data_IF_975773642058
#
_entry.id   IF_975773642058
#
_cell.length_a   1.000
_cell.length_b   1.000
_cell.length_c   1.000
_cell.angle_alpha   90.00
_cell.angle_beta   90.00
_cell.angle_gamma   90.00
#
_symmetry.space_group_name_H-M   'P 1'
#
loop_
_entity.id
_entity.type
_entity.pdbx_description
1 polymer ?
#
# COMPACT_ATOMS: atom_id res chain seq x y z
N UNK A 1 45.81 -25.42 26.61
CA UNK A 1 44.42 -25.85 26.24
C UNK A 1 43.26 -24.75 25.59
N UNK A 2 43.82 -23.41 25.17
CA UNK A 2 42.80 -22.52 25.33
C UNK A 2 42.80 -22.20 23.74
N UNK A 3 42.31 -22.47 22.62
CA UNK A 3 42.31 -22.06 21.48
C UNK A 3 41.17 -22.38 20.92
N UNK A 4 39.77 -22.08 21.62
CA UNK A 4 38.84 -22.74 20.97
C UNK A 4 37.37 -21.59 21.13
N UNK A 5 37.96 -20.59 21.99
CA UNK A 5 37.30 -19.54 22.35
C UNK A 5 37.18 -18.36 21.59
N UNK A 6 37.98 -18.43 20.59
CA UNK A 6 38.19 -16.67 19.75
C UNK A 6 37.34 -17.09 18.37
N UNK A 7 36.04 -17.87 18.03
CA UNK A 7 35.81 -17.80 16.97
C UNK A 7 33.73 -17.30 16.79
N UNK A 8 33.26 -17.12 17.30
CA UNK A 8 31.74 -16.36 17.44
C UNK A 8 32.08 -15.15 17.24
N UNK A 9 32.17 -14.16 16.30
CA UNK A 9 32.02 -12.91 16.21
C UNK A 9 30.62 -12.69 16.38
N UNK A 10 30.04 -11.92 17.46
CA UNK A 10 28.93 -11.53 17.61
C UNK A 10 28.00 -10.60 16.74
N UNK A 11 27.61 -11.63 15.79
CA UNK A 11 26.58 -10.50 14.50
C UNK A 11 25.76 -9.73 14.78
N UNK A 12 25.97 -8.40 15.49
CA UNK A 12 25.53 -7.57 16.18
C UNK A 12 24.35 -7.17 14.77
N UNK A 13 23.60 -8.12 14.78
CA UNK A 13 22.58 -7.20 12.95
C UNK A 13 22.10 -6.11 13.77
N UNK A 14 22.90 -4.67 13.30
CA UNK A 14 22.08 -3.58 13.15
C UNK A 14 20.92 -3.31 13.12
N UNK A 15 19.59 -3.64 13.59
CA UNK A 15 18.24 -3.58 13.40
C UNK A 15 18.18 -2.24 13.30
N UNK A 16 17.96 -1.94 11.65
CA UNK A 16 17.48 -0.58 11.40
C UNK A 16 15.85 -0.04 10.99
N UNK A 17 15.33 -0.09 12.55
CA UNK A 17 14.50 0.29 12.83
C UNK A 17 14.00 1.61 11.88
N UNK A 18 12.71 1.53 11.34
CA UNK A 18 12.28 2.85 10.39
C UNK A 18 10.95 2.71 11.24
N UNK A 19 10.16 4.37 11.56
CA UNK A 19 9.46 4.21 11.78
C UNK A 19 8.10 5.10 11.06
N UNK A 20 6.98 4.41 10.81
CA UNK A 20 6.27 5.60 10.35
C UNK A 20 4.80 6.10 10.89
N UNK A 21 4.61 7.19 10.63
CA UNK A 21 3.83 7.59 11.88
C UNK A 21 2.20 8.09 11.58
N UNK A 22 2.22 7.92 10.13
CA UNK A 22 0.82 7.89 9.92
C UNK A 22 0.54 7.29 8.64
N UNK A 23 0.27 5.62 9.13
CA UNK A 23 0.26 4.85 8.14
C UNK A 23 -1.60 4.79 8.29
N UNK A 24 -1.98 4.18 7.42
CA UNK A 24 -3.58 3.86 6.84
C UNK A 24 -3.89 2.61 6.42
N UNK A 25 -4.70 1.83 7.71
CA UNK A 25 -5.11 0.60 7.58
C UNK A 25 -6.02 0.71 6.34
N UNK A 26 -6.02 -0.35 5.54
CA UNK A 26 -7.00 -0.27 4.51
C UNK A 26 -7.79 -1.86 4.62
N UNK A 27 -7.59 -2.91 5.42
CA UNK A 27 -8.31 -4.30 5.60
C UNK A 27 -9.37 -4.00 5.90
N UNK A 28 -10.41 -3.15 6.66
CA UNK A 28 -11.39 -3.26 6.61
C UNK A 28 -11.93 -1.54 5.87
N UNK A 29 -13.32 -1.72 6.20
CA UNK A 29 -14.04 -0.45 5.93
C UNK A 29 -13.65 1.25 7.21
N UNK A 30 -12.89 0.55 8.08
CA UNK A 30 -12.61 2.02 8.67
C UNK A 30 -11.63 2.46 8.45
N UNK A 31 -10.59 2.25 7.78
CA UNK A 31 -10.02 3.37 7.14
C UNK A 31 -8.73 3.99 8.22
N UNK A 32 -8.59 3.28 9.33
CA UNK A 32 -7.72 4.18 10.41
C UNK A 32 -6.44 4.17 9.35
N UNK A 33 -6.08 5.69 10.36
CA UNK A 33 -4.78 6.66 9.19
C UNK A 33 -3.98 6.92 10.46
N UNK A 34 -4.06 6.78 11.90
CA UNK A 34 -3.54 7.14 13.27
C UNK A 34 -2.61 5.96 13.79
N UNK A 35 -2.12 5.13 12.64
CA UNK A 35 -1.35 3.79 13.05
C UNK A 35 0.06 3.99 12.62
N UNK A 36 1.15 3.99 13.66
CA UNK A 36 2.65 3.72 13.82
C UNK A 36 2.99 2.97 13.98
N UNK A 37 3.50 2.76 12.43
CA UNK A 37 4.04 1.04 11.99
C UNK A 37 5.83 1.44 12.51
N UNK A 38 6.78 0.18 12.98
CA UNK A 38 8.01 0.11 13.21
C UNK A 38 7.84 -0.80 12.09
N UNK A 39 9.16 -1.13 11.31
CA UNK A 39 9.71 -1.17 10.13
C UNK A 39 11.24 -1.65 10.78
N UNK A 40 11.69 -3.12 10.66
CA UNK A 40 13.33 -3.76 10.62
C UNK A 40 13.44 -4.32 8.92
N UNK A 41 13.86 -3.46 8.34
CA UNK A 41 14.29 -4.10 6.50
C UNK A 41 12.78 -3.73 6.17
N UNK A 42 12.96 -5.16 5.73
CA UNK A 42 11.16 -5.19 4.82
C UNK A 42 10.09 -5.84 5.34
N UNK A 43 10.19 -5.51 6.92
CA UNK A 43 9.45 -5.87 8.25
C UNK A 43 8.47 -5.41 8.84
N UNK A 44 7.20 -5.24 8.65
CA UNK A 44 6.72 -4.71 10.10
C UNK A 44 6.75 -5.29 10.80
N UNK A 45 7.24 -5.10 11.89
CA UNK A 45 7.30 -5.74 13.82
C UNK A 45 6.52 -5.30 14.81
N UNK A 46 5.70 -3.86 14.36
CA UNK A 46 5.28 -3.17 15.37
C UNK A 46 3.80 -2.67 14.66
N UNK A 47 2.69 -2.46 15.40
CA UNK A 47 1.48 -2.04 14.56
C UNK A 47 1.34 -1.34 15.70
N UNK A 48 1.60 0.48 16.35
CA UNK A 48 0.60 0.90 17.16
C UNK A 48 -0.70 1.42 16.86
N UNK A 49 -1.72 1.55 17.97
CA UNK A 49 -3.19 2.27 17.30
C UNK A 49 -3.44 0.85 16.58
N UNK A 50 -3.17 -0.03 15.54
CA UNK A 50 -3.77 -0.88 15.26
C UNK A 50 -4.84 -1.83 16.03
N UNK A 51 -6.01 -2.39 15.76
CA UNK A 51 -6.26 -3.62 16.41
C UNK A 51 -6.01 -4.74 16.31
N UNK A 52 -6.44 -5.66 16.83
CA UNK A 52 -5.89 -7.18 16.55
C UNK A 52 -5.87 -7.36 14.91
N UNK A 53 -7.16 -7.22 14.40
CA UNK A 53 -7.34 -7.47 12.47
C UNK A 53 -6.46 -6.83 12.12
N UNK A 54 -5.68 -5.64 11.98
CA UNK A 54 -5.16 -4.38 11.43
C UNK A 54 -3.59 -5.13 11.80
N UNK A 55 -3.29 -4.84 12.78
CA UNK A 55 -1.94 -5.60 13.40
C UNK A 55 -1.58 -7.06 12.67
N UNK A 56 -2.57 -7.95 12.24
CA UNK A 56 -2.35 -8.87 11.95
C UNK A 56 -2.07 -8.86 10.46
N UNK A 57 -2.55 -7.50 9.77
CA UNK A 57 -2.68 -7.61 8.47
C UNK A 57 -1.45 -7.01 8.14
N UNK A 58 -1.25 -6.32 8.76
CA UNK A 58 0.52 -5.66 8.54
C UNK A 58 1.72 -6.42 8.62
N UNK A 59 1.61 -6.92 9.62
CA UNK A 59 3.01 -8.36 9.80
C UNK A 59 2.56 -9.08 8.80
N UNK A 60 1.54 -9.84 8.25
CA UNK A 60 1.11 -10.61 6.87
C UNK A 60 1.49 -9.66 5.67
N UNK A 61 1.86 -8.67 5.42
CA UNK A 61 1.55 -8.26 3.98
C UNK A 61 2.98 -7.73 3.59
N UNK A 62 4.00 -7.58 4.82
CA UNK A 62 5.83 -7.25 4.53
C UNK A 62 6.38 -8.32 4.39
N UNK A 63 5.71 -9.05 3.23
CA UNK A 63 6.98 -10.17 2.53
C UNK A 63 7.44 -9.69 1.28
N UNK A 64 8.18 -10.43 0.29
CA UNK A 64 8.75 -10.05 -0.75
C UNK A 64 7.57 -9.63 -1.84
N UNK A 65 8.04 -8.55 -2.49
CA UNK A 65 6.76 -8.75 -3.96
C UNK A 65 7.39 -9.20 -4.40
N UNK A 66 5.91 -10.69 -4.58
CA UNK A 66 6.15 -11.62 -5.72
C UNK A 66 5.94 -10.98 -7.14
N UNK A 67 4.78 -10.06 -7.43
CA UNK A 67 4.14 -9.26 -8.59
C UNK A 67 4.68 -8.33 -8.56
N UNK A 68 4.89 -7.76 -10.22
CA UNK A 68 5.17 -6.37 -10.56
C UNK A 68 4.13 -5.39 -10.15
N UNK A 69 4.94 -4.34 -10.37
CA UNK A 69 4.32 -2.60 -9.63
C UNK A 69 3.23 -2.56 -10.36
N UNK A 70 2.73 -2.81 -11.96
CA UNK A 70 2.16 -2.96 -12.24
C UNK A 70 1.96 -3.68 -13.87
N UNK A 71 0.97 -3.78 -14.26
CA UNK A 71 0.30 -4.47 -15.39
C UNK A 71 0.06 -3.82 -16.44
N UNK A 72 0.15 -3.56 -18.17
CA UNK A 72 -0.12 -3.22 -18.84
C UNK A 72 -0.64 -4.46 -19.61
N UNK A 73 -1.83 -4.27 -20.13
CA UNK A 73 -2.33 -5.84 -21.27
C UNK A 73 -1.87 -6.80 -20.82
N UNK A 74 -1.76 -6.89 -19.22
CA UNK A 74 -1.32 -8.40 -18.60
C UNK A 74 0.40 -8.57 -18.50
N UNK A 75 1.29 -7.45 -18.85
CA UNK A 75 2.62 -7.83 -18.87
C UNK A 75 2.99 -6.74 -17.90
N UNK A 76 3.97 -6.61 -17.73
CA UNK A 76 5.27 -6.18 -16.29
C UNK A 76 4.99 -4.90 -16.77
N UNK A 77 4.78 -3.64 -16.04
CA UNK A 77 5.17 -2.55 -16.84
C UNK A 77 5.62 -1.24 -15.50
N UNK A 78 6.35 -0.56 -15.88
CA UNK A 78 6.45 0.30 -14.84
C UNK A 78 5.03 1.10 -14.26
N UNK A 79 5.58 1.78 -13.39
CA UNK A 79 4.17 2.53 -12.84
C UNK A 79 3.85 3.73 -13.33
N UNK A 80 4.90 4.48 -14.15
CA UNK A 80 4.65 5.23 -15.04
C UNK A 80 4.01 5.19 -16.19
N UNK A 81 4.41 4.03 -17.19
CA UNK A 81 3.99 3.46 -18.29
C UNK A 81 2.33 3.14 -17.87
N UNK A 82 2.08 2.88 -16.86
CA UNK A 82 0.73 1.92 -16.62
C UNK A 82 -0.13 3.32 -16.19
N UNK A 83 0.64 4.27 -15.78
CA UNK A 83 -0.34 5.62 -15.49
C UNK A 83 -0.60 6.46 -17.30
N UNK A 84 0.60 6.49 -17.78
CA UNK A 84 0.29 6.99 -19.55
C UNK A 84 -0.89 6.42 -20.24
N UNK A 85 -0.93 4.77 -19.86
CA UNK A 85 -1.58 4.08 -20.27
C UNK A 85 -3.31 4.18 -20.17
N UNK A 86 -3.19 4.05 -18.58
CA UNK A 86 -4.31 4.64 -18.15
C UNK A 86 -5.20 5.96 -18.16
N UNK A 87 -3.92 6.72 -18.57
CA UNK A 87 -5.15 7.67 -18.86
C UNK A 87 -5.26 7.89 -20.29
N UNK A 88 -4.78 7.45 -20.98
CA UNK A 88 -4.80 7.51 -22.87
C UNK A 88 -6.59 6.75 -22.61
N UNK A 89 -6.85 5.59 -21.52
CA UNK A 89 -7.45 4.61 -21.46
C UNK A 89 -8.87 5.73 -20.94
N UNK A 90 -8.52 6.83 -20.21
CA UNK A 90 -9.41 7.60 -19.38
C UNK A 90 -10.01 8.31 -20.68
N UNK A 91 -8.94 8.80 -21.99
CA UNK A 91 -9.43 9.96 -22.28
C UNK A 91 -9.76 9.41 -23.66
N UNK A 92 -9.79 8.05 -24.08
CA UNK A 92 -10.62 7.78 -25.39
C UNK A 92 -11.79 7.29 -24.81
N UNK A 93 -12.35 7.28 -23.77
CA UNK A 93 -13.82 6.44 -23.55
C UNK A 93 -14.65 8.06 -23.63
N UNK A 94 -15.55 7.25 -23.94
CA UNK A 94 -16.95 7.99 -24.22
C UNK A 94 -17.92 8.79 -22.58
N UNK A 95 -17.86 7.55 -21.83
CA UNK A 95 -18.12 7.76 -20.26
C UNK A 95 -17.34 6.69 -19.74
N UNK A 96 -16.58 7.44 -19.25
CA UNK A 96 -15.52 6.66 -18.09
C UNK A 96 -16.04 6.66 -16.64
N UNK A 97 -15.81 5.20 -16.02
CA UNK A 97 -16.45 4.98 -14.57
C UNK A 97 -15.25 4.81 -13.60
N UNK A 98 -15.23 5.46 -12.96
CA UNK A 98 -14.15 5.40 -11.35
C UNK A 98 -15.44 5.03 -10.23
N UNK A 99 -15.13 3.86 -9.92
CA UNK A 99 -15.55 2.65 -9.13
C UNK A 99 -14.58 2.66 -7.55
N UNK A 100 -15.21 1.95 -6.92
CA UNK A 100 -15.06 1.49 -5.89
C UNK A 100 -14.67 2.12 -4.46
N UNK A 101 -13.31 2.56 -3.76
CA UNK A 101 -13.55 3.61 -3.15
C UNK A 101 -13.43 3.21 -1.54
N UNK A 102 -14.38 2.14 -1.31
CA UNK A 102 -14.53 1.98 0.13
C UNK A 102 -13.65 1.98 0.97
N UNK A 103 -12.40 1.66 0.90
CA UNK A 103 -11.13 1.67 1.96
C UNK A 103 -9.93 2.06 1.52
N UNK A 104 -10.71 3.41 0.88
CA UNK A 104 -9.44 4.79 0.83
C UNK A 104 -9.94 5.79 1.75
N UNK A 105 -8.69 7.07 2.04
CA UNK A 105 -9.03 8.09 2.57
C UNK A 105 -9.29 9.15 2.24
N UNK A 106 -10.24 9.64 3.12
CA UNK A 106 -11.11 10.99 2.19
C UNK A 106 -10.13 12.15 1.24
N UNK A 107 -8.79 11.55 1.68
CA UNK A 107 -7.90 12.44 0.21
C UNK A 107 -7.87 12.27 -0.85
N UNK A 108 -7.71 10.79 -1.15
CA UNK A 108 -7.85 9.82 -1.77
C UNK A 108 -9.64 10.18 -2.73
N UNK A 109 -10.49 9.91 -1.75
CA UNK A 109 -11.59 10.21 -2.07
C UNK A 109 -12.07 11.37 -3.17
N UNK A 110 -11.18 12.46 -2.45
CA UNK A 110 -11.38 13.71 -3.20
C UNK A 110 -10.57 13.78 -4.54
N UNK A 111 -9.65 12.85 -4.80
CA UNK A 111 -8.70 13.03 -5.88
C UNK A 111 -9.58 11.99 -7.20
N UNK A 112 -10.59 11.11 -6.06
CA UNK A 112 -10.97 10.37 -7.30
C UNK A 112 -12.43 10.97 -8.01
N UNK A 113 -12.91 11.61 -6.82
CA UNK A 113 -14.04 13.02 -7.44
C UNK A 113 -13.47 14.00 -8.72
N UNK A 114 -12.59 14.57 -8.30
CA UNK A 114 -11.87 15.43 -8.80
C UNK A 114 -11.65 15.05 -10.84
N UNK A 115 -10.62 13.79 -10.32
CA UNK A 115 -10.56 12.98 -11.93
C UNK A 115 -12.11 12.79 -12.23
N UNK A 116 -12.78 12.15 -12.02
CA UNK A 116 -14.12 11.71 -12.40
C UNK A 116 -14.59 13.25 -13.29
N UNK A 117 -15.02 14.12 -12.46
CA UNK A 117 -15.35 15.24 -12.88
C UNK A 117 -14.12 16.11 -14.38
N UNK A 118 -12.99 15.70 -14.30
CA UNK A 118 -11.92 16.31 -15.00
C UNK A 118 -12.30 15.12 -16.64
N UNK A 119 -12.92 14.31 -16.29
CA UNK A 119 -12.82 13.31 -17.50
C UNK A 119 -14.47 12.96 -18.02
N UNK A 120 -15.22 14.05 -17.63
CA UNK A 120 -16.82 14.29 -17.94
C UNK A 120 -17.34 12.41 -17.37
N UNK A 121 -16.54 11.99 -16.56
CA UNK A 121 -16.91 10.49 -16.38
C UNK A 121 -17.94 10.30 -15.21
N UNK A 122 -18.72 9.22 -14.91
CA UNK A 122 -19.45 8.48 -13.75
C UNK A 122 -18.77 7.78 -12.55
N UNK A 123 -19.04 8.38 -11.08
CA UNK A 123 -18.84 8.21 -9.68
C UNK A 123 -19.54 6.77 -9.17
N UNK A 124 -19.01 5.94 -8.74
CA UNK A 124 -19.91 5.00 -8.22
C UNK A 124 -19.15 4.34 -6.87
N UNK A 125 -19.47 4.13 -5.68
CA UNK A 125 -18.57 3.76 -4.38
C UNK A 125 -19.85 2.03 -4.68
N UNK A 126 -18.88 0.96 -4.19
CA UNK A 126 -18.60 -0.11 -4.22
C UNK A 126 -19.96 -0.72 -3.53
N UNK A 127 -20.95 0.16 -2.42
CA UNK A 127 -21.29 0.43 -1.32
C UNK A 127 -23.05 0.97 -1.87
N UNK A 128 -22.83 1.59 -2.89
CA UNK A 128 -24.07 2.48 -3.46
C UNK A 128 -25.57 1.78 -3.92
N UNK A 129 -25.71 0.71 -2.78
CA UNK A 129 -26.95 0.02 -3.08
C UNK A 129 -28.04 0.63 -2.16
#
# INVERSE_FOLDING_TARGET
>A
NDLLSARFGRWQTTVSLRIVRTATCTFCGCVCDDIELHADRDRIVKARNACSLGDAWFRHHTTERLYPDALVDGKPASVEAAVEAAAEFLYQADMPLVYGMSNITSEAQREAVALAELIGGVIDSHTSL
#
